data_IF_977393060950
#
_entry.id   IF_977393060950
#
_cell.length_a   1.000
_cell.length_b   1.000
_cell.length_c   1.000
_cell.angle_alpha   90.00
_cell.angle_beta   90.00
_cell.angle_gamma   90.00
#
_symmetry.space_group_name_H-M   'P 1'
#
loop_
_entity.id
_entity.type
_entity.pdbx_description
1 polymer ?
#
# COMPACT_ATOMS: atom_id res chain seq x y z
N UNK A 1 -30.28 -7.32 9.74
CA UNK A 1 -29.88 -7.92 9.41
C UNK A 1 -29.63 -9.45 9.08
N UNK A 2 -29.53 -10.30 8.48
CA UNK A 2 -29.23 -11.95 8.99
C UNK A 2 -28.51 -12.27 9.81
N UNK A 3 -28.55 -13.75 10.45
CA UNK A 3 -27.91 -14.36 11.45
C UNK A 3 -28.02 -15.60 10.70
N UNK A 4 -26.97 -16.42 11.27
CA UNK A 4 -26.90 -17.72 10.77
C UNK A 4 -26.82 -18.24 12.22
N UNK A 5 -27.51 -19.53 12.01
CA UNK A 5 -27.33 -20.34 13.06
C UNK A 5 -26.95 -21.55 13.30
N UNK A 6 -25.85 -22.07 13.29
CA UNK A 6 -24.93 -23.19 13.41
C UNK A 6 -25.08 -24.10 14.62
N UNK A 7 -25.91 -25.49 14.85
CA UNK A 7 -25.46 -26.05 16.14
C UNK A 7 -26.15 -25.47 17.15
N UNK A 8 -26.84 -24.23 16.92
CA UNK A 8 -27.95 -23.85 17.83
C UNK A 8 -27.20 -22.65 18.27
N UNK A 9 -26.05 -22.40 18.01
CA UNK A 9 -25.21 -21.20 18.26
C UNK A 9 -25.28 -20.09 16.88
N UNK A 10 -25.49 -18.97 17.41
CA UNK A 10 -24.89 -17.86 16.31
C UNK A 10 -23.78 -17.67 15.81
N UNK A 11 -23.26 -17.44 14.54
CA UNK A 11 -21.84 -17.58 14.21
C UNK A 11 -21.72 -15.95 14.65
N UNK A 12 -20.24 -15.68 14.69
CA UNK A 12 -19.58 -14.66 14.68
C UNK A 12 -18.33 -14.51 14.96
N UNK A 13 -17.99 -13.19 14.20
CA UNK A 13 -16.80 -13.08 14.17
C UNK A 13 -15.87 -14.01 13.35
N UNK A 14 -16.42 -14.21 12.38
CA UNK A 14 -16.40 -15.18 11.32
C UNK A 14 -16.30 -15.50 9.89
N UNK A 15 -16.36 -16.06 9.04
CA UNK A 15 -16.06 -16.37 7.95
C UNK A 15 -17.11 -17.97 7.96
N UNK A 16 -18.13 -18.10 7.22
CA UNK A 16 -18.74 -19.42 7.07
C UNK A 16 -18.98 -20.01 5.53
N UNK A 17 -18.98 -21.47 5.23
CA UNK A 17 -19.37 -21.61 3.94
C UNK A 17 -20.91 -22.35 3.87
N UNK A 18 -21.30 -21.24 3.41
CA UNK A 18 -22.77 -22.26 3.46
C UNK A 18 -24.02 -22.33 2.18
N UNK A 19 -23.92 -23.30 1.84
CA UNK A 19 -24.29 -24.29 0.93
C UNK A 19 -23.30 -24.98 -0.02
N UNK A 20 -23.26 -24.54 -1.32
CA UNK A 20 -22.29 -25.14 -1.94
C UNK A 20 -20.98 -24.06 -2.75
N UNK A 21 -21.67 -22.96 -2.84
CA UNK A 21 -20.33 -22.20 -3.39
C UNK A 21 -20.30 -20.69 -2.69
N UNK A 22 -21.05 -20.50 -1.50
CA UNK A 22 -20.66 -18.91 -1.28
C UNK A 22 -20.15 -19.18 0.12
N UNK A 23 -18.93 -18.00 0.38
CA UNK A 23 -19.17 -17.77 1.72
C UNK A 23 -19.25 -16.28 2.28
N UNK A 24 -19.78 -16.11 3.85
CA UNK A 24 -20.25 -15.44 4.11
C UNK A 24 -19.87 -14.75 5.32
N UNK A 25 -19.52 -13.50 5.58
CA UNK A 25 -18.61 -12.76 6.97
C UNK A 25 -19.69 -12.22 7.95
N UNK A 26 -19.56 -12.72 9.31
CA UNK A 26 -20.77 -12.34 10.16
C UNK A 26 -19.65 -11.65 11.31
N UNK A 27 -20.45 -10.41 11.44
CA UNK A 27 -19.65 -9.76 12.91
C UNK A 27 -19.57 -10.02 14.12
N UNK A 28 -18.95 -9.12 15.10
CA UNK A 28 -19.52 -9.69 16.78
C UNK A 28 -20.35 -9.62 17.37
N UNK A 29 -21.86 -9.42 16.59
CA UNK A 29 -22.97 -9.33 17.23
C UNK A 29 -23.52 -10.44 16.38
N UNK A 30 -22.86 -11.22 15.35
CA UNK A 30 -23.40 -12.11 14.59
C UNK A 30 -24.01 -12.30 13.21
N UNK A 31 -24.05 -10.17 12.53
CA UNK A 31 -24.70 -10.37 11.34
C UNK A 31 -23.91 -10.45 10.27
N UNK A 32 -24.60 -10.81 9.09
CA UNK A 32 -23.97 -11.15 8.06
C UNK A 32 -23.76 -9.64 7.83
N UNK A 33 -22.56 -9.35 6.82
CA UNK A 33 -22.41 -8.35 6.24
C UNK A 33 -22.45 -8.63 4.97
N UNK A 34 -22.84 -7.42 4.42
CA UNK A 34 -23.14 -7.03 2.97
C UNK A 34 -22.59 -5.48 2.30
N UNK A 35 -22.50 -5.74 1.03
CA UNK A 35 -22.25 -4.70 0.22
C UNK A 35 -20.88 -4.01 0.94
N UNK A 36 -20.16 -4.33 1.34
CA UNK A 36 -18.50 -3.64 1.52
C UNK A 36 -17.75 -4.41 1.83
N UNK A 37 -16.74 -3.74 2.31
CA UNK A 37 -15.26 -3.89 2.99
C UNK A 37 -15.41 -4.52 4.39
N UNK A 38 -15.10 -5.26 5.13
CA UNK A 38 -15.35 -6.02 6.60
C UNK A 38 -13.89 -6.24 7.02
N UNK A 39 -13.68 -6.44 8.46
CA UNK A 39 -12.78 -7.05 8.92
C UNK A 39 -12.84 -7.87 10.02
N UNK A 40 -12.71 -8.74 9.68
CA UNK A 40 -12.92 -10.08 11.00
C UNK A 40 -11.19 -10.36 11.92
N UNK A 41 -11.30 -9.59 13.48
CA UNK A 41 -10.75 -9.18 14.11
C UNK A 41 -9.84 -10.57 14.85
N UNK A 42 -10.58 -12.00 14.79
CA UNK A 42 -10.00 -12.95 15.43
C UNK A 42 -9.86 -14.31 14.64
N UNK A 43 -8.54 -15.03 15.17
CA UNK A 43 -7.41 -14.59 15.72
C UNK A 43 -6.38 -13.46 15.09
N UNK A 44 -6.65 -13.07 14.34
CA UNK A 44 -5.62 -12.20 13.17
C UNK A 44 -6.49 -11.00 12.56
N UNK A 45 -6.56 -9.92 12.52
CA UNK A 45 -6.89 -9.04 11.32
C UNK A 45 -7.25 -9.41 9.88
N UNK A 46 -8.00 -9.76 9.74
CA UNK A 46 -8.34 -10.06 8.28
C UNK A 46 -9.69 -9.43 7.45
N UNK A 47 -9.67 -9.26 6.36
CA UNK A 47 -10.35 -8.30 5.80
C UNK A 47 -10.67 -9.07 4.39
N UNK A 48 -12.30 -8.68 3.95
CA UNK A 48 -12.88 -9.25 3.43
C UNK A 48 -13.55 -8.08 2.50
N UNK A 49 -14.26 -8.64 1.18
CA UNK A 49 -15.48 -7.62 0.73
C UNK A 49 -16.70 -8.76 0.42
N UNK A 50 -17.39 -7.97 0.71
CA UNK A 50 -19.03 -8.78 0.78
C UNK A 50 -20.02 -7.92 -0.57
N UNK A 51 -20.50 -8.89 -1.50
CA UNK A 51 -21.34 -8.43 -2.25
C UNK A 51 -22.89 -7.78 -1.58
N UNK A 52 -23.53 -7.12 -2.43
CA UNK A 52 -24.77 -7.07 -2.28
C UNK A 52 -25.72 -7.98 -1.26
N UNK A 53 -25.63 -9.82 -1.61
CA UNK A 53 -26.16 -10.84 -1.29
C UNK A 53 -25.46 -11.40 -0.05
N UNK A 54 -24.18 -10.66 0.30
CA UNK A 54 -23.45 -11.22 1.34
C UNK A 54 -21.96 -12.14 0.62
N UNK A 55 -22.21 -12.52 -0.26
CA UNK A 55 -21.33 -13.63 -0.89
C UNK A 55 -20.02 -12.53 -0.95
N UNK A 56 -18.60 -13.54 -0.55
CA UNK A 56 -17.04 -12.86 -0.50
C UNK A 56 -17.13 -12.86 -1.41
N UNK A 57 -16.55 -12.12 -2.74
CA UNK A 57 -15.76 -11.81 -3.31
C UNK A 57 -14.01 -12.03 -3.39
N UNK A 58 -13.55 -12.44 -4.55
CA UNK A 58 -12.36 -13.05 -5.00
C UNK A 58 -11.62 -12.40 -5.79
N UNK A 59 -10.38 -12.20 -6.17
CA UNK A 59 -9.72 -12.10 -7.63
C UNK A 59 -9.70 -10.69 -8.21
N UNK A 60 -10.29 -9.83 -7.66
CA UNK A 60 -10.94 -8.49 -8.16
C UNK A 60 -10.31 -7.13 -7.43
N UNK A 61 -10.23 -6.02 -8.09
CA UNK A 61 -10.00 -4.99 -7.29
C UNK A 61 -11.00 -4.50 -6.82
N UNK A 62 -10.65 -3.52 -6.03
CA UNK A 62 -11.21 -2.45 -5.28
C UNK A 62 -10.93 -1.64 -4.50
N UNK A 63 -11.56 0.18 -5.02
CA UNK A 63 -11.02 1.32 -4.45
C UNK A 63 -12.43 1.87 -4.12
N UNK A 64 -11.97 2.99 -2.81
CA UNK A 64 -12.34 3.53 -2.15
C UNK A 64 -11.77 4.55 -1.36
N UNK A 65 -12.14 6.00 -1.23
CA UNK A 65 -12.16 7.04 -0.33
C UNK A 65 -11.88 6.75 0.84
N UNK A 66 -10.99 6.96 1.76
CA UNK A 66 -11.26 7.04 3.10
C UNK A 66 -10.48 8.42 3.86
N UNK A 67 -10.89 8.61 4.83
CA UNK A 67 -10.67 9.47 5.56
C UNK A 67 -9.14 9.49 6.25
N UNK A 68 -7.67 10.06 6.38
CA UNK A 68 -7.24 9.32 7.40
C UNK A 68 -7.49 10.34 8.69
N UNK A 69 -7.51 9.63 9.63
CA UNK A 69 -7.71 10.25 11.22
C UNK A 69 -6.78 10.91 11.66
N UNK A 70 -7.09 12.65 11.07
CA UNK A 70 -6.87 13.72 11.84
C UNK A 70 -5.57 13.20 12.92
N UNK A 71 -4.55 13.60 13.25
CA UNK A 71 -3.73 13.51 14.01
C UNK A 71 -4.35 14.58 15.12
N UNK A 72 -4.26 14.57 16.53
CA UNK A 72 -5.26 15.55 17.49
C UNK A 72 -4.53 17.03 16.94
N UNK A 73 -5.25 18.03 16.46
CA UNK A 73 -5.10 19.56 15.94
C UNK A 73 -4.60 19.37 14.19
N UNK A 74 -4.73 18.73 13.50
CA UNK A 74 -4.99 19.02 12.56
C UNK A 74 -6.51 19.46 11.93
N UNK A 75 -6.53 20.26 11.04
CA UNK A 75 -7.77 21.07 11.00
C UNK A 75 -8.97 20.46 9.45
N UNK A 76 -8.65 19.92 9.25
CA UNK A 76 -8.92 18.87 7.79
C UNK A 76 -8.95 17.22 7.71
N UNK A 77 -9.60 16.43 7.42
CA UNK A 77 -9.46 15.16 7.27
C UNK A 77 -8.31 15.05 5.99
N UNK A 78 -7.43 14.06 6.02
CA UNK A 78 -6.72 14.05 4.42
C UNK A 78 -7.42 12.99 3.57
N UNK A 79 -8.40 13.01 2.70
CA UNK A 79 -8.56 11.54 1.88
C UNK A 79 -7.48 10.96 1.46
N UNK A 80 -7.39 10.03 1.28
CA UNK A 80 -6.76 8.90 0.69
C UNK A 80 -7.37 7.59 -0.30
N UNK A 81 -7.10 7.71 -1.54
CA UNK A 81 -7.61 6.54 -2.29
C UNK A 81 -7.04 5.14 -2.17
N UNK A 82 -7.97 4.90 -1.64
CA UNK A 82 -7.76 2.76 -0.46
C UNK A 82 -7.46 2.31 -1.79
N UNK A 83 -6.39 1.51 -2.51
CA UNK A 83 -6.79 0.39 -3.58
C UNK A 83 -6.61 -0.56 -2.85
N UNK A 84 -7.61 -2.03 -3.30
CA UNK A 84 -6.97 -3.27 -2.56
C UNK A 84 -7.27 -4.48 -3.47
N UNK A 85 -6.58 -5.34 -3.30
CA UNK A 85 -7.05 -6.14 -3.84
C UNK A 85 -7.26 -8.04 -3.48
N UNK A 86 -8.18 -8.59 -3.90
CA UNK A 86 -8.86 -9.45 -2.99
C UNK A 86 -8.53 -10.99 -3.77
N UNK A 87 -7.08 -11.49 -2.80
CA UNK A 87 -7.03 -12.94 -3.39
C UNK A 87 -8.03 -13.98 -3.64
N UNK A 88 -7.44 -15.32 -3.96
CA UNK A 88 -8.39 -16.91 -4.17
C UNK A 88 -8.76 -16.90 -2.75
N UNK A 89 -7.81 -16.68 -1.71
CA UNK A 89 -8.68 -16.86 -0.19
C UNK A 89 -9.42 -15.83 0.27
N UNK A 90 -10.23 -15.17 -0.48
CA UNK A 90 -11.60 -13.74 -0.29
C UNK A 90 -10.82 -12.99 0.51
N UNK A 91 -8.80 -12.73 0.98
CA UNK A 91 -8.50 -12.25 1.85
C UNK A 91 -7.87 -10.78 0.78
N UNK A 92 -8.13 -9.29 1.65
CA UNK A 92 -7.33 -8.43 0.91
C UNK A 92 -6.03 -8.44 0.97
N UNK A 93 -5.30 -8.98 -0.41
CA UNK A 93 -3.83 -8.78 -0.14
C UNK A 93 -2.81 -8.10 0.95
N UNK A 94 -1.59 -8.52 1.14
CA UNK A 94 -0.47 -7.89 1.53
C UNK A 94 0.47 -8.49 1.59
N UNK A 95 1.89 -7.89 1.27
CA UNK A 95 2.82 -7.53 0.92
C UNK A 95 3.18 -7.88 -0.87
N UNK A 96 4.25 -8.05 -1.17
CA UNK A 96 4.47 -8.29 -2.42
C UNK A 96 3.15 -9.31 -3.07
N UNK A 97 2.54 -8.99 -3.97
CA UNK A 97 1.55 -10.25 -4.75
C UNK A 97 1.95 -9.82 -6.62
N UNK A 98 1.83 -11.05 -7.19
CA UNK A 98 2.00 -10.69 -8.54
C UNK A 98 0.48 -11.11 -8.96
N UNK A 99 -0.05 -10.23 -9.78
CA UNK A 99 -1.30 -10.52 -10.22
C UNK A 99 -1.34 -9.65 -11.69
N UNK A 100 -1.99 -11.07 -12.50
CA UNK A 100 -1.86 -10.85 -14.53
C UNK A 100 -0.27 -10.54 -15.04
N UNK A 101 0.54 -11.52 -14.14
CA UNK A 101 2.27 -10.91 -14.16
C UNK A 101 2.66 -10.29 -14.09
N UNK A 102 2.55 -9.08 -13.38
CA UNK A 102 2.70 -7.95 -13.14
C UNK A 102 2.75 -7.92 -11.53
N UNK A 103 4.42 -7.47 -10.68
CA UNK A 103 4.12 -7.28 -9.46
C UNK A 103 3.74 -5.75 -8.65
N UNK A 104 2.85 -6.22 -7.51
CA UNK A 104 2.44 -4.94 -6.80
C UNK A 104 2.72 -5.44 -5.29
N UNK A 105 2.51 -4.24 -5.05
CA UNK A 105 3.08 -4.07 -2.79
C UNK A 105 1.74 -3.53 -2.61
N UNK A 106 1.15 -4.32 -1.22
CA UNK A 106 0.36 -4.08 -0.58
C UNK A 106 1.00 -3.90 0.84
N UNK A 107 0.38 -2.69 1.29
CA UNK A 107 0.74 -1.82 3.06
C UNK A 107 -0.89 -1.50 3.68
N UNK A 108 -0.26 -1.76 4.85
CA UNK A 108 -1.67 -0.61 5.61
C UNK A 108 -0.87 0.42 6.28
N UNK A 109 -1.64 1.65 6.14
CA UNK A 109 -0.65 2.67 6.45
C UNK A 109 -1.55 2.81 8.31
N UNK A 110 -1.75 1.88 8.90
CA UNK A 110 -1.84 1.72 10.43
C UNK A 110 -2.40 0.12 10.80
N UNK A 111 -1.98 -0.08 11.80
CA UNK A 111 -2.65 -1.37 12.59
C UNK A 111 -4.34 -1.59 12.39
N UNK A 112 -5.20 -0.66 11.77
CA UNK A 112 -6.59 -0.56 11.81
C UNK A 112 -6.84 -0.45 10.46
N UNK A 113 -6.06 -0.46 9.36
CA UNK A 113 -6.43 -0.10 8.09
C UNK A 113 -5.91 -1.62 7.79
N UNK A 114 -7.23 -2.01 6.28
CA UNK A 114 -6.69 -3.13 5.28
C UNK A 114 -5.46 -2.78 4.60
N UNK A 115 -4.70 -3.79 4.33
CA UNK A 115 -3.50 -3.60 3.18
C UNK A 115 -4.34 -2.89 1.99
N UNK A 116 -3.13 -1.95 1.31
CA UNK A 116 -3.37 -0.74 0.79
C UNK A 116 -2.18 -1.01 -0.48
N UNK A 117 -2.54 -1.11 -2.28
CA UNK A 117 -2.14 -0.51 -2.89
C UNK A 117 -0.98 0.80 -2.71
N UNK A 118 0.32 0.29 -2.40
CA UNK A 118 1.35 1.22 -2.54
C UNK A 118 1.86 1.66 -4.29
N UNK A 119 1.71 3.07 -4.22
CA UNK A 119 2.33 3.99 -5.80
C UNK A 119 3.09 5.20 -5.13
N UNK A 120 3.46 5.44 -5.92
CA UNK A 120 4.66 6.77 -6.46
C UNK A 120 5.75 6.91 -5.28
N UNK A 121 5.87 5.84 -4.77
CA UNK A 121 7.24 5.71 -3.21
C UNK A 121 8.15 4.78 -3.77
N UNK A 122 8.83 4.87 -2.79
CA UNK A 122 9.66 3.62 -2.33
C UNK A 122 9.81 2.94 -1.20
N UNK A 123 9.78 1.32 -1.46
CA UNK A 123 9.72 0.58 -0.27
C UNK A 123 11.01 -0.19 0.11
N UNK A 124 11.68 -0.62 1.38
CA UNK A 124 12.84 -1.60 1.07
C UNK A 124 12.13 -2.32 2.14
N UNK A 125 12.67 -3.52 1.73
CA UNK A 125 12.11 -5.09 2.28
C UNK A 125 12.97 -6.22 2.02
N UNK A 126 13.40 -6.55 3.25
CA UNK A 126 14.39 -7.72 3.50
C UNK A 126 15.93 -7.03 2.68
N UNK A 127 16.12 -5.59 3.11
CA UNK A 127 17.48 -5.09 2.27
C UNK A 127 17.41 -4.72 0.93
N UNK A 128 16.43 -4.81 0.11
CA UNK A 128 16.17 -4.07 -0.75
C UNK A 128 15.13 -3.32 -1.15
N UNK A 129 15.78 -2.30 -2.32
CA UNK A 129 14.78 -1.01 -2.97
C UNK A 129 14.06 -1.65 -3.68
N UNK A 130 12.77 -1.39 -3.91
CA UNK A 130 11.72 -1.59 -4.30
C UNK A 130 10.98 0.05 -4.91
N UNK A 131 10.59 0.20 -6.02
CA UNK A 131 10.16 1.83 -6.54
C UNK A 131 8.54 0.77 -7.00
N UNK A 132 7.44 1.36 -5.98
CA UNK A 132 6.00 1.18 -6.53
C UNK A 132 5.96 2.52 -7.57
N UNK A 133 5.64 2.19 -8.87
CA UNK A 133 5.24 2.80 -9.94
C UNK A 133 3.83 3.82 -9.38
N UNK A 134 3.67 4.85 -10.59
CA UNK A 134 2.52 5.92 -10.28
C UNK A 134 1.21 4.56 -10.58
N UNK A 135 1.33 3.32 -11.62
CA UNK A 135 0.50 2.21 -12.00
C UNK A 135 0.63 1.29 -10.82
N UNK A 136 0.84 1.39 -10.05
CA UNK A 136 1.00 0.58 -8.75
C UNK A 136 2.05 -0.70 -9.21
N UNK A 137 2.77 -0.92 -10.12
CA UNK A 137 3.70 -1.75 -10.38
C UNK A 137 4.96 -2.00 -9.55
N UNK A 138 5.62 -2.81 -9.65
CA UNK A 138 6.89 -2.56 -8.30
C UNK A 138 8.30 -2.75 -9.86
N UNK A 139 9.06 -2.42 -9.37
CA UNK A 139 10.39 -2.62 -9.82
C UNK A 139 11.25 -2.79 -8.64
N UNK A 140 12.09 -3.93 -8.83
CA UNK A 140 13.65 -4.02 -7.81
C UNK A 140 14.33 -2.90 -8.81
N UNK A 141 14.71 -2.26 -7.73
CA UNK A 141 16.18 -1.26 -7.51
C UNK A 141 17.38 -1.97 -7.83
N UNK A 142 18.30 -1.38 -8.58
CA UNK A 142 20.29 -2.47 -8.25
C UNK A 142 20.09 -2.41 -6.89
N UNK A 143 20.90 -2.62 -5.64
CA UNK A 143 21.67 -2.74 -4.75
C UNK A 143 22.42 -2.25 -4.66
N UNK A 144 23.41 -1.32 -6.36
CA UNK A 144 24.23 -0.57 -6.22
C UNK A 144 24.43 -0.15 -7.91
N UNK A 145 24.22 1.23 -7.54
CA UNK A 145 24.21 1.56 -9.38
C UNK A 145 22.96 2.36 -9.48
N UNK A 146 23.11 2.78 -11.05
CA UNK A 146 22.20 3.21 -11.68
C UNK A 146 20.97 1.91 -11.84
N UNK A 147 19.62 2.67 -11.64
CA UNK A 147 18.49 2.14 -12.39
C UNK A 147 17.65 3.47 -13.16
N UNK A 148 16.78 2.82 -14.10
CA UNK A 148 15.82 3.94 -14.97
C UNK A 148 14.55 3.18 -15.33
N UNK A 149 13.63 4.17 -14.20
CA UNK A 149 12.35 3.30 -14.48
C UNK A 149 11.30 4.85 -14.55
N UNK A 150 10.01 4.55 -14.98
CA UNK A 150 9.34 5.88 -15.21
C UNK A 150 9.67 7.31 -16.17
N UNK A 151 10.69 6.65 -16.64
CA UNK A 151 11.28 7.80 -17.65
C UNK A 151 12.18 8.60 -16.86
N UNK A 152 12.72 8.02 -15.20
CA UNK A 152 13.75 8.76 -14.62
C UNK A 152 15.00 7.59 -14.38
N UNK A 153 16.08 8.20 -13.67
CA UNK A 153 16.77 7.89 -13.42
C UNK A 153 17.13 7.84 -11.87
N UNK A 154 17.54 6.57 -11.28
CA UNK A 154 17.76 6.27 -9.64
C UNK A 154 19.08 6.06 -9.57
N UNK A 155 19.69 6.19 -8.62
CA UNK A 155 21.02 5.40 -7.83
C UNK A 155 21.03 5.31 -6.74
N UNK A 156 21.68 3.82 -6.33
CA UNK A 156 21.73 3.27 -5.52
C UNK A 156 22.96 2.89 -4.95
N UNK A 157 23.61 3.72 -3.73
CA UNK A 157 24.97 3.31 -3.53
C UNK A 157 24.99 2.88 -1.89
N UNK A 158 25.66 1.63 -2.12
CA UNK A 158 25.82 0.59 -0.51
C UNK A 158 23.98 0.25 0.02
N UNK A 159 23.07 -0.22 -0.90
CA UNK A 159 21.99 -0.37 -0.45
C UNK A 159 21.06 0.80 -0.06
N UNK A 160 21.82 2.19 0.08
CA UNK A 160 20.73 3.32 -0.19
C UNK A 160 20.39 3.97 -0.95
N UNK A 161 19.21 3.84 -1.33
CA UNK A 161 18.91 5.07 -2.76
C UNK A 161 19.35 6.78 -2.59
N UNK A 162 19.64 7.29 -3.42
CA UNK A 162 20.48 8.34 -3.18
C UNK A 162 19.29 9.13 -2.99
N UNK A 163 19.27 9.83 -2.25
CA UNK A 163 17.92 11.48 -2.00
C UNK A 163 18.19 12.53 -1.48
N UNK A 164 17.57 13.21 -2.12
CA UNK A 164 17.66 15.26 -1.32
C UNK A 164 18.97 15.11 -1.23
N UNK A 165 20.03 15.25 -1.96
CA UNK A 165 21.64 15.08 -1.92
C UNK A 165 21.87 15.80 -3.60
N UNK A 166 23.17 15.49 -3.40
CA UNK A 166 24.21 15.99 -4.95
C UNK A 166 25.16 14.73 -4.25
N UNK A 167 25.59 14.31 -5.64
CA UNK A 167 26.59 12.70 -5.21
C UNK A 167 27.85 13.35 -6.22
N UNK A 168 28.41 12.87 -5.90
CA UNK A 168 29.67 12.18 -7.06
C UNK A 168 29.50 11.19 -7.52
N UNK A 169 29.75 10.66 -8.53
CA UNK A 169 29.39 9.02 -9.48
C UNK A 169 30.31 9.32 -10.64
N UNK A 170 31.38 8.67 -10.68
CA UNK A 170 32.47 8.26 -11.63
C UNK A 170 32.95 9.43 -12.02
N UNK A 171 32.85 10.80 -11.05
CA UNK A 171 33.67 11.71 -11.52
C UNK A 171 32.77 12.96 -12.29
N UNK A 172 31.71 12.43 -12.11
CA UNK A 172 30.57 13.76 -11.85
C UNK A 172 29.57 14.20 -11.25
N UNK A 173 28.86 14.90 -10.68
CA UNK A 173 28.27 15.29 -10.09
C UNK A 173 26.67 15.34 -10.48
N UNK A 174 25.80 14.27 -9.34
CA UNK A 174 24.35 14.66 -9.75
C UNK A 174 23.66 14.92 -8.52
N UNK A 175 22.15 15.61 -9.26
CA UNK A 175 21.28 16.07 -7.42
C UNK A 175 20.33 15.16 -7.69
N UNK A 176 19.58 14.68 -6.69
CA UNK A 176 18.73 13.30 -6.29
C UNK A 176 17.66 14.14 -5.59
N UNK A 177 15.77 14.28 -6.07
CA UNK A 177 15.21 14.72 -5.77
C UNK A 177 14.79 13.85 -4.37
N UNK A 178 14.41 14.41 -3.39
CA UNK A 178 13.44 13.54 -2.20
C UNK A 178 12.95 12.54 -2.67
N UNK A 179 12.49 11.98 -3.68
CA UNK A 179 11.54 10.63 -3.98
C UNK A 179 12.33 9.79 -4.84
N UNK A 180 14.11 10.51 -4.72
CA UNK A 180 15.10 9.89 -5.20
C UNK A 180 15.63 9.46 -6.93
N UNK A 181 14.41 10.67 -7.44
CA UNK A 181 14.28 10.99 -8.77
C UNK A 181 15.66 11.78 -9.16
N UNK A 182 16.63 11.03 -10.37
CA UNK A 182 17.59 12.59 -10.46
C UNK A 182 17.20 13.50 -11.36
N UNK A 183 17.58 14.70 -10.88
CA UNK A 183 17.36 15.86 -11.58
C UNK A 183 17.84 16.15 -13.18
N UNK A 184 17.09 16.05 -13.60
CA UNK A 184 17.60 16.48 -15.65
C UNK A 184 16.99 17.59 -15.81
N UNK A 185 18.03 18.67 -16.35
CA UNK A 185 18.24 19.34 -17.24
C UNK A 185 17.50 20.89 -16.30
N UNK A 186 17.88 20.78 -14.87
CA UNK A 186 17.00 21.56 -14.44
C UNK A 186 17.77 22.82 -13.60
N UNK A 187 17.70 23.48 -12.97
CA UNK A 187 18.30 24.35 -12.08
C UNK A 187 17.76 24.08 -10.49
N UNK A 188 18.17 23.54 -9.31
CA UNK A 188 17.81 22.98 -8.65
C UNK A 188 18.56 23.22 -6.70
N UNK A 189 18.23 23.41 -5.85
CA UNK A 189 18.47 24.15 -4.50
C UNK A 189 18.45 22.78 -3.55
N UNK A 190 19.26 22.35 -2.83
CA UNK A 190 19.55 21.63 -2.12
C UNK A 190 19.87 21.96 -0.60
N UNK A 191 18.93 22.00 0.31
CA UNK A 191 18.93 22.55 1.67
C UNK A 191 19.98 21.91 2.80
N UNK A 192 21.25 22.00 2.78
CA UNK A 192 22.27 21.73 3.84
C UNK A 192 21.48 21.85 5.01
N UNK A 193 20.87 21.19 5.77
CA UNK A 193 19.95 21.24 7.47
C UNK A 193 21.07 21.97 8.44
N UNK A 194 22.59 21.71 8.36
CA UNK A 194 23.50 21.91 9.17
C UNK A 194 23.94 23.75 8.33
N UNK A 195 23.06 24.17 7.27
CA UNK A 195 23.96 25.16 6.96
C UNK A 195 22.51 26.26 6.81
N UNK A 196 22.75 26.61 7.63
CA UNK A 196 21.78 28.57 8.30
C UNK A 196 22.80 29.73 7.19
N UNK A 197 23.39 29.50 5.78
CA UNK A 197 23.76 30.28 5.32
C UNK A 197 23.64 30.82 4.14
N UNK A 198 22.45 30.34 3.70
CA UNK A 198 21.80 30.28 1.93
C UNK A 198 21.07 31.28 2.05
N UNK A 199 21.32 32.03 1.93
CA UNK A 199 20.56 33.63 1.21
C UNK A 199 20.62 33.52 -0.09
N UNK A 200 18.77 33.39 -0.59
CA UNK A 200 18.59 33.12 -1.95
C UNK A 200 19.19 34.27 -2.81
N UNK A 201 19.26 34.17 -4.15
CA UNK A 201 19.70 34.99 -5.45
C UNK A 201 18.78 34.74 -6.64
#
# INVERSE_FOLDING_TARGET
>A
GYRYVKDGKILKDCIEKIGDNYYYCFDSNGVMQTNGVVTIWNPSAKTYYADENGHLKKNFWFSRSRELSAEKGTVEPTLYNQILYFGDDFEACSGFQTIDGKLYYFAAHNLWDAPSLITDTTVTVDQKIYLCQMDGTVVELTNNGWTFAEDNYYYVKDHTLLADCIAEIDGNYYGFQSDGKMYNNTRFTITDPNDHSVSST
#
